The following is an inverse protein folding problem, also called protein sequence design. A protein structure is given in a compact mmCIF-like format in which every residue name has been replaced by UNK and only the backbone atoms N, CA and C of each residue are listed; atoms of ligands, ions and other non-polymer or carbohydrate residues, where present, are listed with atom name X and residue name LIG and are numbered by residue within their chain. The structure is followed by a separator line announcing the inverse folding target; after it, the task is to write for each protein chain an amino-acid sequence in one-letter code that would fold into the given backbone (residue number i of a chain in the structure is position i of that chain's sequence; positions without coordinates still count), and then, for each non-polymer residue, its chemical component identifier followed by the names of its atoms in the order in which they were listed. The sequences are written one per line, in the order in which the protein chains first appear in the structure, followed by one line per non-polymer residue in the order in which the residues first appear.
data_IF_318565969055
#
_entry.id   IF_318565969055
#
_cell.length_a   1.000
_cell.length_b   1.000
_cell.length_c   1.000
_cell.angle_alpha   90.00
_cell.angle_beta   90.00
_cell.angle_gamma   90.00
#
_symmetry.space_group_name_H-M   'P 1'
#
loop_
_entity.id
_entity.type
_entity.pdbx_description
1 polymer ?
#
# COMPACT_ATOMS: atom_id res chain seq x y z
N UNK A 1 -25.60 -5.32 -29.99
CA UNK A 1 -25.58 -3.34 -29.54
C UNK A 1 -24.89 -3.85 -27.89
N UNK A 2 -24.22 -4.47 -27.09
CA UNK A 2 -24.22 -5.64 -25.81
C UNK A 2 -23.99 -3.90 -24.99
N UNK A 3 -25.00 -3.95 -24.42
CA UNK A 3 -25.24 -3.42 -23.06
C UNK A 3 -23.79 -3.03 -22.29
N UNK A 4 -23.57 -1.91 -22.41
CA UNK A 4 -22.06 -1.67 -21.43
C UNK A 4 -23.07 -1.85 -19.88
N UNK A 5 -22.08 -3.06 -19.61
CA UNK A 5 -22.66 -3.40 -17.99
C UNK A 5 -22.27 -2.34 -17.43
N UNK A 6 -22.98 -1.77 -16.40
CA UNK A 6 -22.66 -0.31 -15.66
C UNK A 6 -21.69 -0.60 -14.42
N UNK A 7 -20.29 -0.53 -14.37
CA UNK A 7 -19.77 -0.88 -13.59
C UNK A 7 -20.08 -0.06 -12.20
N UNK A 8 -20.67 -0.75 -11.11
CA UNK A 8 -21.18 -0.39 -9.82
C UNK A 8 -19.60 -0.46 -9.33
N UNK A 9 -18.99 1.06 -9.68
CA UNK A 9 -17.95 0.65 -8.77
C UNK A 9 -18.14 2.02 -7.12
N UNK A 10 -17.84 1.29 -6.14
CA UNK A 10 -17.77 2.35 -4.86
C UNK A 10 -17.73 3.65 -4.98
N UNK A 11 -18.10 4.37 -4.32
CA UNK A 11 -18.15 6.19 -4.73
C UNK A 11 -16.44 6.61 -3.78
N UNK A 12 -16.46 7.63 -4.52
CA UNK A 12 -14.45 7.92 -3.79
C UNK A 12 -15.06 8.58 -2.54
N UNK A 13 -14.25 7.86 -1.67
CA UNK A 13 -14.50 8.88 -0.54
C UNK A 13 -13.36 9.88 0.42
N UNK A 14 -13.03 10.14 1.14
CA UNK A 14 -12.24 11.73 1.49
C UNK A 14 -11.21 10.98 2.21
N UNK A 15 -10.05 11.49 2.45
CA UNK A 15 -9.05 10.69 3.26
C UNK A 15 -7.82 11.81 3.28
N UNK A 16 -6.67 11.70 3.57
CA UNK A 16 -5.18 12.12 3.49
C UNK A 16 -4.42 11.44 3.12
N UNK A 17 -3.81 11.74 2.43
CA UNK A 17 -2.29 10.87 1.69
C UNK A 17 -1.00 11.94 2.19
N UNK A 18 -0.22 10.50 2.29
CA UNK A 18 1.22 11.26 2.79
C UNK A 18 2.23 10.64 2.15
N UNK A 19 3.39 11.43 1.27
CA UNK A 19 4.45 10.52 0.85
C UNK A 19 5.78 10.63 1.68
N UNK A 20 7.00 10.07 2.02
CA UNK A 20 8.22 10.23 2.02
C UNK A 20 9.13 9.19 0.89
N UNK A 21 9.91 10.67 0.63
CA UNK A 21 11.29 9.58 -0.34
C UNK A 21 12.45 10.29 0.00
N UNK A 22 13.30 8.85 0.06
CA UNK A 22 14.54 9.25 -0.34
C UNK A 22 15.33 8.95 -1.11
N UNK A 23 16.21 9.96 -2.28
CA UNK A 23 16.68 9.78 -3.65
C UNK A 23 17.74 9.19 -3.30
N UNK A 24 18.46 8.69 -2.16
CA UNK A 24 19.31 7.66 -1.95
C UNK A 24 19.24 6.80 -0.55
N UNK A 25 17.91 6.44 -0.85
CA UNK A 25 17.82 5.36 -0.18
C UNK A 25 17.90 3.78 -0.88
N UNK A 26 18.41 2.97 -0.14
CA UNK A 26 18.91 1.30 -0.08
C UNK A 26 17.61 0.57 -0.14
N UNK A 27 18.05 -0.73 -0.42
CA UNK A 27 17.07 -1.95 -0.05
C UNK A 27 17.01 -2.18 1.40
N UNK A 28 18.30 -1.79 2.27
CA UNK A 28 18.18 -1.89 3.31
C UNK A 28 17.57 -1.25 4.17
N UNK A 29 17.49 -0.14 3.90
CA UNK A 29 16.55 1.37 4.63
C UNK A 29 15.27 0.74 4.88
N UNK A 30 14.75 0.51 3.56
CA UNK A 30 13.31 -0.21 3.65
C UNK A 30 12.89 -1.21 4.56
N UNK A 31 14.10 -2.59 4.41
CA UNK A 31 14.03 -2.88 5.55
C UNK A 31 14.39 -3.06 6.52
N UNK A 32 14.79 -2.14 7.08
CA UNK A 32 15.24 -1.75 8.07
C UNK A 32 13.58 -0.83 8.80
N UNK A 33 13.41 -0.05 7.60
CA UNK A 33 11.95 0.42 8.17
C UNK A 33 10.51 -0.46 8.29
N UNK A 34 10.14 -1.38 7.54
CA UNK A 34 9.26 -2.17 7.98
C UNK A 34 9.25 -3.12 9.28
N UNK A 35 11.05 -3.48 9.48
CA UNK A 35 11.09 -4.05 11.13
C UNK A 35 11.13 -2.75 11.98
N UNK A 36 11.09 -1.38 12.06
CA UNK A 36 11.15 -0.63 12.74
C UNK A 36 9.93 -0.04 12.81
N UNK A 37 9.02 0.23 13.82
CA UNK A 37 7.75 0.40 14.65
C UNK A 37 7.30 -0.61 16.24
N UNK A 38 6.51 0.23 16.52
CA UNK A 38 6.09 -0.19 17.80
C UNK A 38 5.16 -1.32 17.61
N UNK A 39 5.34 -2.29 17.62
CA UNK A 39 3.72 -4.04 17.42
C UNK A 39 4.17 -4.35 16.33
N UNK A 40 3.26 -5.61 16.00
CA UNK A 40 3.34 -6.72 14.59
C UNK A 40 3.33 -6.10 13.79
N UNK A 41 3.23 -4.87 12.99
CA UNK A 41 2.82 -4.84 11.84
C UNK A 41 3.49 -5.46 10.93
N UNK A 42 2.40 -6.55 10.25
CA UNK A 42 2.86 -7.69 9.88
C UNK A 42 2.47 -7.48 7.89
N UNK A 43 3.70 -7.33 7.23
CA UNK A 43 3.95 -7.19 5.96
C UNK A 43 4.16 -8.04 4.97
N UNK A 44 3.71 -7.84 3.76
CA UNK A 44 3.24 -9.19 2.79
C UNK A 44 3.71 -7.42 1.47
N UNK A 45 3.73 -8.46 0.14
CA UNK A 45 4.89 -7.54 -0.84
C UNK A 45 5.04 -8.32 -2.17
N UNK A 46 5.65 -7.74 -2.51
CA UNK A 46 6.34 -8.07 -3.93
C UNK A 46 7.57 -8.09 -4.15
N UNK A 47 8.66 -8.47 -4.41
CA UNK A 47 9.98 -8.06 -5.12
C UNK A 47 10.60 -9.12 -6.58
N UNK A 48 10.58 -7.91 -7.14
CA UNK A 48 11.18 -7.92 -8.33
C UNK A 48 12.18 -8.62 -8.76
N UNK A 49 12.61 -9.61 -9.23
CA UNK A 49 14.06 -10.14 -9.64
C UNK A 49 14.29 -10.18 -10.61
N UNK A 50 15.93 -10.32 -10.47
CA UNK A 50 16.23 -10.60 -12.04
C UNK A 50 15.85 -12.30 -12.79
N UNK A 51 15.17 -12.94 -11.78
CA UNK A 51 14.20 -14.21 -12.08
C UNK A 51 13.03 -14.38 -12.14
N UNK A 52 12.39 -13.12 -12.18
CA UNK A 52 10.86 -12.88 -12.17
C UNK A 52 10.49 -12.21 -10.24
N UNK A 53 8.95 -11.75 -10.67
CA UNK A 53 8.32 -11.58 -9.56
C UNK A 53 8.57 -12.82 -8.74
N UNK A 54 8.73 -12.48 -7.29
CA UNK A 54 8.42 -13.33 -6.19
C UNK A 54 7.26 -12.55 -4.50
N UNK A 55 6.23 -13.69 -5.07
CA UNK A 55 5.39 -13.08 -3.68
C UNK A 55 6.13 -12.96 -2.36
N UNK A 56 5.67 -12.01 -1.35
CA UNK A 56 6.33 -11.95 -0.24
C UNK A 56 5.52 -12.19 1.18
N UNK A 57 5.85 -13.50 1.77
CA UNK A 57 5.18 -13.48 3.30
C UNK A 57 5.66 -12.87 4.52
N UNK A 58 6.91 -13.14 4.37
CA UNK A 58 8.36 -12.54 5.47
C UNK A 58 8.90 -11.79 5.27
N UNK A 59 9.33 -10.66 5.87
CA UNK A 59 9.81 -9.34 5.88
C UNK A 59 11.14 -9.35 7.39
N UNK A 60 12.35 -9.44 7.02
CA UNK A 60 13.10 -9.12 8.32
C UNK A 60 14.00 -8.05 7.91
N UNK A 61 14.92 -7.48 8.68
CA UNK A 61 16.11 -6.90 8.46
C UNK A 61 17.19 -6.55 7.13
N UNK A 62 17.27 -8.53 7.05
CA UNK A 62 18.29 -9.23 5.92
C UNK A 62 17.92 -10.04 5.34
N UNK A 63 16.54 -10.38 5.37
CA UNK A 63 15.53 -11.51 4.43
C UNK A 63 14.38 -10.89 4.08
N UNK A 64 14.09 -11.87 3.36
CA UNK A 64 12.93 -11.61 2.37
C UNK A 64 12.39 -13.28 2.10
N UNK A 65 11.10 -13.73 2.79
CA UNK A 65 10.33 -14.82 2.42
C UNK A 65 9.47 -14.94 1.59
N UNK A 66 9.75 -15.46 0.52
CA UNK A 66 8.40 -15.78 -0.16
C UNK A 66 7.36 -16.56 0.28
N UNK A 67 6.55 -16.27 -0.37
CA UNK A 67 4.72 -17.65 -0.33
C UNK A 67 5.16 -19.08 -0.34
N UNK A 68 6.39 -19.19 -1.58
CA UNK A 68 6.63 -20.55 -1.37
C UNK A 68 7.52 -21.19 -0.63
N UNK A 69 7.95 -20.65 0.71
CA UNK A 69 8.39 -20.58 1.58
C UNK A 69 9.94 -20.64 1.01
N UNK A 70 10.67 -20.11 0.26
CA UNK A 70 12.11 -20.38 -0.25
C UNK A 70 12.36 -18.69 0.42
N UNK A 71 13.78 -18.43 0.55
CA UNK A 71 14.58 -16.86 0.69
C UNK A 71 14.65 -16.93 -0.85
N UNK A 72 14.45 -15.36 -0.44
CA UNK A 72 14.46 -14.15 -1.86
C UNK A 72 16.39 -13.47 -1.60
N UNK A 73 16.94 -13.98 -2.94
CA UNK A 73 18.28 -13.61 -2.58
C UNK A 73 18.42 -11.55 -2.82
N UNK A 74 19.08 -10.94 -1.95
CA UNK A 74 18.43 -9.88 -1.72
C UNK A 74 19.25 -8.95 -3.09
N UNK A 75 20.50 -9.85 -3.30
CA UNK A 75 21.19 -9.24 -4.50
C UNK A 75 20.52 -9.21 -5.80
N UNK A 76 19.47 -10.30 -6.24
CA UNK A 76 18.63 -10.37 -7.14
C UNK A 76 17.72 -9.43 -7.11
N UNK A 77 17.06 -8.73 -6.40
CA UNK A 77 15.43 -7.87 -6.24
C UNK A 77 16.22 -6.46 -6.98
N UNK A 78 15.47 -5.99 -7.79
CA UNK A 78 15.95 -4.45 -7.89
C UNK A 78 15.14 -3.78 -7.79
N UNK A 79 13.26 -4.14 -7.68
CA UNK A 79 12.35 -3.58 -6.91
C UNK A 79 11.34 -4.32 -6.22
N UNK A 80 11.42 -3.78 -4.75
CA UNK A 80 10.63 -4.10 -3.74
C UNK A 80 9.35 -3.01 -3.40
N UNK A 81 8.40 -3.72 -2.88
CA UNK A 81 6.99 -3.06 -2.68
C UNK A 81 6.68 -4.31 -1.36
N UNK A 82 6.30 -3.28 -0.55
CA UNK A 82 5.97 -3.72 1.06
C UNK A 82 4.65 -3.22 1.43
N UNK A 83 3.64 -3.75 1.60
CA UNK A 83 2.25 -3.15 2.34
C UNK A 83 1.95 -3.90 3.54
N UNK A 84 1.63 -3.13 4.00
CA UNK A 84 1.40 -3.47 5.59
C UNK A 84 -0.23 -4.16 5.61
N UNK A 85 -0.48 -5.48 6.17
CA UNK A 85 -1.45 -6.22 6.13
C UNK A 85 -3.04 -5.01 7.19
N UNK A 86 -3.74 -4.78 6.69
CA UNK A 86 -5.01 -4.00 6.97
C UNK A 86 -6.09 -4.63 6.97
N UNK A 87 -6.99 -4.89 8.26
CA UNK A 87 -8.36 -5.38 7.94
C UNK A 87 -8.85 -4.52 8.12
N UNK A 88 -9.78 -4.60 7.10
CA UNK A 88 -10.69 -3.98 6.03
C UNK A 88 -10.87 -2.65 5.91
N UNK A 89 -9.94 -2.26 4.76
CA UNK A 89 -9.99 -0.42 4.45
C UNK A 89 -11.20 0.02 4.47
N UNK A 90 -12.13 -0.54 4.42
CA UNK A 90 -13.68 0.43 4.60
C UNK A 90 -13.58 0.80 5.92
N UNK A 91 -13.98 1.99 6.15
CA UNK A 91 -14.55 3.05 7.56
C UNK A 91 -15.55 2.17 8.21
N UNK A 92 -15.05 1.46 9.49
CA UNK A 92 -16.26 1.30 10.27
C UNK A 92 -16.57 2.39 10.79
N UNK A 93 -17.71 2.34 10.78
CA UNK A 93 -18.82 3.56 11.43
C UNK A 93 -18.49 3.63 13.08
N UNK A 94 -18.37 4.64 13.20
CA UNK A 94 -18.24 5.20 14.74
C UNK A 94 -16.79 4.60 15.08
N UNK A 95 -15.89 5.10 13.87
CA UNK A 95 -14.62 4.70 14.52
C UNK A 95 -13.90 6.17 14.35
N UNK A 96 -13.75 6.95 15.12
CA UNK A 96 -13.22 8.71 15.26
C UNK A 96 -12.03 8.30 15.68
N UNK A 97 -11.24 7.80 14.60
CA UNK A 97 -9.76 7.63 14.69
C UNK A 97 -9.50 8.22 12.91
N UNK A 98 -8.50 8.81 12.88
CA UNK A 98 -7.80 8.65 11.33
C UNK A 98 -6.93 7.56 10.81
N UNK A 99 -7.61 6.81 11.09
CA UNK A 99 -7.28 4.96 11.28
C UNK A 99 -6.43 5.07 9.77
N UNK A 100 -5.39 4.62 10.16
CA UNK A 100 -4.31 4.00 8.82
C UNK A 100 -5.50 3.32 7.69
N UNK A 101 -5.13 3.31 6.51
CA UNK A 101 -6.18 2.55 5.31
C UNK A 101 -5.55 2.15 4.43
N UNK A 102 -4.10 2.24 4.08
CA UNK A 102 -3.15 2.11 3.71
C UNK A 102 -1.69 2.40 3.99
N UNK A 103 -0.70 1.31 3.61
CA UNK A 103 0.22 1.97 4.48
C UNK A 103 1.39 0.76 3.44
N UNK A 104 2.39 1.40 2.49
CA UNK A 104 3.47 1.10 1.23
C UNK A 104 4.46 1.60 1.53
N UNK A 105 5.48 0.66 1.69
CA UNK A 105 7.19 1.13 1.24
C UNK A 105 7.66 0.81 -0.17
N UNK A 106 8.17 0.96 -0.57
CA UNK A 106 8.56 0.74 -2.22
C UNK A 106 10.14 1.08 -2.02
N UNK A 107 11.11 0.58 -2.88
CA UNK A 107 12.55 0.76 -3.37
C UNK A 107 12.57 0.33 -4.78
N UNK A 108 12.73 1.27 -5.18
CA UNK A 108 13.70 0.87 -6.63
C UNK A 108 15.34 0.80 -6.90
N UNK A 109 16.09 0.10 -7.52
CA UNK A 109 17.28 0.21 -7.58
C UNK A 109 17.71 1.30 -8.52
N UNK A 110 18.76 2.22 -7.60
CA UNK A 110 19.04 3.52 -8.17
C UNK A 110 18.56 4.92 -8.35
N UNK A 111 17.03 4.30 -7.58
CA UNK A 111 16.23 5.57 -7.94
C UNK A 111 15.45 5.92 -6.05
N UNK A 112 15.89 5.07 -5.53
CA UNK A 112 15.80 5.08 -4.12
C UNK A 112 14.48 4.47 -3.45
N UNK A 113 13.91 5.46 -2.36
CA UNK A 113 12.33 5.01 -1.56
C UNK A 113 11.49 5.72 -1.29
N UNK A 114 10.62 5.05 -1.52
CA UNK A 114 9.44 5.74 -1.38
C UNK A 114 8.46 5.19 0.11
N UNK A 115 7.49 5.91 1.11
CA UNK A 115 6.56 5.31 1.90
C UNK A 115 5.78 6.33 1.99
N UNK A 116 4.29 5.39 1.44
CA UNK A 116 3.11 6.30 1.27
C UNK A 116 2.08 5.57 2.33
N UNK A 117 1.67 6.67 3.48
CA UNK A 117 0.43 6.30 3.81
C UNK A 117 -0.58 7.06 3.68
N UNK A 118 -1.77 5.82 3.76
CA UNK A 118 -3.52 6.77 3.41
C UNK A 118 -4.03 6.65 4.88
N UNK A 119 -4.95 7.54 5.01
CA UNK A 119 -5.61 7.75 6.20
C UNK A 119 -7.13 8.20 6.07
N UNK A 120 -7.99 7.78 6.83
CA UNK A 120 -9.33 8.09 6.87
C UNK A 120 -9.63 9.80 7.08
N UNK A 121 -10.50 10.77 6.51
CA UNK A 121 -10.77 11.87 7.28
C UNK A 121 -11.07 11.36 8.61
N UNK A 122 -10.20 12.02 9.62
CA UNK A 122 -11.02 12.27 11.04
C UNK A 122 -11.39 13.94 10.60
N UNK A 123 -12.39 14.32 11.47
CA UNK A 123 -12.23 15.92 11.32
C UNK A 123 -11.26 16.35 11.24
N UNK A 124 -11.35 17.79 10.12
CA UNK A 124 -10.35 18.54 9.75
C UNK A 124 -9.60 18.94 10.65
N UNK A 125 -8.04 19.29 10.30
CA UNK A 125 -7.07 19.17 10.93
C UNK A 125 -7.00 20.00 11.63
N UNK A 126 -7.28 20.38 12.77
CA UNK A 126 -6.34 21.71 13.93
C UNK A 126 -4.87 21.50 13.93
N UNK A 127 -4.21 22.77 12.84
CA UNK A 127 -2.70 22.69 12.54
C UNK A 127 -2.06 22.99 14.46
N UNK A 128 -1.42 22.19 14.79
CA UNK A 128 -0.41 22.59 15.29
C UNK A 128 0.70 21.38 15.61
N UNK A 129 1.97 21.33 15.36
CA UNK A 129 3.16 21.02 16.11
C UNK A 129 4.69 20.87 15.06
N UNK A 130 5.17 21.60 16.10
CA UNK A 130 6.48 21.55 15.70
C UNK A 130 7.25 20.26 14.94
N UNK A 131 7.44 19.70 14.60
CA UNK A 131 7.89 17.95 14.01
C UNK A 131 9.11 17.95 13.13
N UNK A 132 9.95 17.50 12.64
CA UNK A 132 10.75 16.65 11.29
C UNK A 132 10.41 16.79 10.85
N UNK A 133 10.35 17.37 9.43
CA UNK A 133 9.65 17.47 7.68
C UNK A 133 8.99 16.19 7.80
N UNK A 134 7.53 16.40 8.04
CA UNK A 134 6.55 15.87 7.95
C UNK A 134 6.55 15.39 6.58
N UNK A 135 6.02 13.99 5.76
CA UNK A 135 6.04 13.82 4.66
C UNK A 135 4.48 14.89 4.06
N UNK A 136 4.44 14.90 2.88
CA UNK A 136 4.06 16.27 2.02
C UNK A 136 2.37 15.67 2.14
N UNK A 137 1.71 15.83 3.18
CA UNK A 137 0.20 15.94 3.57
C UNK A 137 -0.67 16.33 2.88
N UNK A 138 -1.36 15.52 1.95
CA UNK A 138 -2.25 16.20 0.60
C UNK A 138 -3.72 15.46 0.87
N UNK A 139 -4.77 16.30 0.85
CA UNK A 139 -5.86 15.83 0.67
C UNK A 139 -6.65 14.75 -0.41
N UNK A 140 -7.03 14.03 -0.46
CA UNK A 140 -7.17 13.00 -1.21
C UNK A 140 -8.70 12.28 -1.16
N UNK A 141 -9.09 11.42 -2.30
CA UNK A 141 -10.10 10.97 -2.56
C UNK A 141 -9.43 9.48 -2.87
N UNK A 142 -10.05 8.60 -2.10
CA UNK A 142 -9.72 7.07 -2.34
C UNK A 142 -10.90 6.16 -2.62
N UNK A 143 -10.31 4.81 -3.06
CA UNK A 143 -11.56 3.66 -3.06
C UNK A 143 -11.29 2.60 -2.87
N UNK A 144 -12.17 1.82 -2.32
CA UNK A 144 -11.59 0.55 -2.41
C UNK A 144 -11.60 -0.52 -2.65
N UNK A 145 -10.43 -1.58 -3.47
CA UNK A 145 -10.73 -2.37 -4.68
C UNK A 145 -10.26 -3.52 -4.44
N UNK A 146 -10.69 -4.69 -4.95
CA UNK A 146 -10.39 -6.27 -4.86
C UNK A 146 -9.74 -6.89 -6.06
N UNK A 147 -8.82 -8.03 -5.86
CA UNK A 147 -8.69 -8.54 -7.05
C UNK A 147 -8.28 -10.05 -6.81
N UNK A 148 -8.75 -10.83 -7.94
CA UNK A 148 -8.85 -12.29 -7.61
C UNK A 148 -7.21 -12.77 -7.60
N UNK A 149 -7.00 -13.42 -6.44
CA UNK A 149 -5.26 -14.18 -6.86
C UNK A 149 -5.37 -15.04 -8.03
N UNK A 150 -4.33 -15.33 -8.22
CA UNK A 150 -3.35 -15.95 -8.86
C UNK A 150 -3.69 -17.65 -8.37
N UNK A 151 -4.27 -18.30 -9.11
CA UNK A 151 -4.49 -19.52 -8.92
C UNK A 151 -5.49 -19.66 -7.75
N UNK A 152 -6.76 -18.96 -7.17
CA UNK A 152 -7.75 -19.54 -6.69
C UNK A 152 -9.15 -20.41 -7.57
N UNK A 153 -9.30 -20.98 -6.95
CA UNK A 153 -10.23 -21.92 -8.01
C UNK A 153 -11.72 -22.03 -7.38
N UNK A 154 -12.73 -21.53 -8.17
CA UNK A 154 -14.37 -21.55 -7.25
C UNK A 154 -14.95 -22.37 -6.88
N UNK A 155 -15.84 -22.35 -5.86
CA UNK A 155 -16.16 -21.01 -6.13
C UNK A 155 -15.14 -20.16 -5.22
N UNK A 156 -15.67 -18.86 -5.24
CA UNK A 156 -14.35 -17.75 -4.89
C UNK A 156 -14.95 -17.65 -3.60
N UNK A 157 -13.89 -16.87 -2.54
CA UNK A 157 -14.53 -16.17 -1.01
C UNK A 157 -13.16 -15.24 -1.14
N UNK A 158 -13.51 -14.37 -0.03
CA UNK A 158 -13.08 -12.94 0.41
C UNK A 158 -11.22 -13.58 0.56
N UNK A 159 -10.83 -14.98 0.82
CA UNK A 159 -9.77 -15.05 1.49
C UNK A 159 -8.63 -15.49 -0.23
N UNK A 160 -9.74 -15.51 -1.25
CA UNK A 160 -9.13 -15.89 -2.51
C UNK A 160 -8.41 -14.13 -3.08
N UNK A 161 -8.91 -13.45 -2.66
CA UNK A 161 -8.97 -11.99 -3.17
C UNK A 161 -7.65 -11.57 -2.36
N UNK A 162 -6.98 -10.02 -2.96
CA UNK A 162 -5.98 -9.16 -3.07
C UNK A 162 -6.64 -7.59 -2.84
N UNK A 163 -7.06 -7.51 -1.31
CA UNK A 163 -7.54 -6.16 -1.24
C UNK A 163 -6.06 -5.31 -1.69
N UNK A 164 -7.01 -3.62 -1.93
CA UNK A 164 -6.34 -2.44 -2.19
C UNK A 164 -7.00 -1.34 -2.42
N UNK A 165 -6.52 -0.35 -2.20
CA UNK A 165 -6.97 1.24 -2.54
C UNK A 165 -6.25 1.79 -3.45
N UNK A 166 -7.19 2.26 -4.33
CA UNK A 166 -7.18 3.69 -5.02
C UNK A 166 -7.07 5.14 -4.95
N UNK A 167 -6.14 5.90 -5.68
CA UNK A 167 -5.76 7.10 -4.20
C UNK A 167 -5.85 8.12 -5.57
N UNK A 168 -6.77 8.83 -5.10
CA UNK A 168 -7.26 10.40 -6.45
C UNK A 168 -6.71 11.06 -5.75
N UNK A 169 -6.32 12.39 -6.59
CA UNK A 169 -6.07 13.71 -6.28
C UNK A 169 -6.95 14.68 -7.05
N UNK A 170 -6.81 16.02 -7.02
CA UNK A 170 -7.32 17.12 -7.47
C UNK A 170 -5.97 17.14 -8.65
N UNK A 171 -6.05 18.00 -9.64
CA UNK A 171 -4.75 18.32 -10.55
C UNK A 171 -4.94 19.91 -10.75
N UNK A 172 -4.66 20.67 -11.19
CA UNK A 172 -4.27 22.00 -11.64
C UNK A 172 -5.20 22.67 -12.57
N UNK A 173 -6.03 21.60 -12.30
CA UNK A 173 -7.20 21.56 -13.91
C UNK A 173 -8.83 21.86 -12.71
N UNK A 174 -8.40 20.97 -11.66
CA UNK A 174 -9.42 21.19 -10.73
C UNK A 174 -10.35 19.51 -11.31
N UNK A 175 -9.66 18.77 -11.90
CA UNK A 175 -10.05 17.25 -12.26
C UNK A 175 -9.82 16.67 -11.00
N UNK A 176 -10.14 15.56 -11.12
CA UNK A 176 -9.92 13.97 -10.17
C UNK A 176 -8.89 12.74 -11.03
N UNK A 177 -7.97 13.00 -10.64
CA UNK A 177 -7.20 12.03 -11.69
C UNK A 177 -6.09 10.89 -10.30
N UNK A 178 -6.44 9.82 -10.75
CA UNK A 178 -5.69 8.87 -10.33
C UNK A 178 -4.23 8.80 -10.01
N UNK A 179 -3.98 8.48 -8.95
CA UNK A 179 -2.71 8.82 -8.78
C UNK A 179 -1.57 7.73 -8.28
N UNK A 180 -2.21 6.92 -7.46
CA UNK A 180 -1.66 5.77 -7.26
C UNK A 180 -2.73 4.11 -6.54
N UNK A 181 -2.13 3.13 -6.04
CA UNK A 181 -3.00 1.92 -6.32
C UNK A 181 -1.98 1.07 -4.92
N UNK A 182 -2.68 1.00 -4.00
CA UNK A 182 -1.86 0.45 -2.62
C UNK A 182 -2.85 -0.60 -2.18
N UNK A 183 -1.83 -1.72 -2.17
CA UNK A 183 -1.81 -3.04 -1.56
C UNK A 183 -2.53 -2.95 -0.21
N UNK A 184 -3.33 -4.07 0.64
CA UNK A 184 -3.97 -4.25 2.07
C UNK A 184 -3.75 -5.51 2.63
N UNK A 185 -4.53 -6.26 1.53
CA UNK A 185 -4.38 -7.76 1.36
C UNK A 185 -2.80 -8.73 1.71
N UNK A 186 -3.85 -9.99 2.19
CA UNK A 186 -2.40 -11.14 2.11
C UNK A 186 -2.75 -11.92 1.08
N UNK A 187 -1.96 -12.52 0.76
CA UNK A 187 -1.39 -13.51 0.01
C UNK A 187 -2.19 -14.77 0.28
N UNK A 188 -2.93 -15.43 -0.25
CA UNK A 188 -3.17 -17.07 -0.19
C UNK A 188 -2.43 -18.16 0.63
#
# INVERSE_FOLDING_TARGET
MTEASTVNLPPLQSGSWSYGCSRTGSLTDILTRACSGPGSQEWQGIAYTTAGARALRTVSNNALGATDGQQVPLGSVYELRLWALIEDPRPQAGADDAGVLAHELRWLNGSGTAEIVLRSAAGAPTATTDAAPEPGQDTCWYRPNSYLQHGATAPFDADDEMTSVEIFTEDDYGNIVFVDELMTGAWG
#
